data_IF_563156606600
#
_entry.id   IF_563156606600
#
_cell.length_a   1.000
_cell.length_b   1.000
_cell.length_c   1.000
_cell.angle_alpha   90.00
_cell.angle_beta   90.00
_cell.angle_gamma   90.00
#
_symmetry.space_group_name_H-M   'P 1'
#
loop_
_entity.id
_entity.type
_entity.pdbx_description
1 polymer ?
#
# COMPACT_ATOMS: atom_id res chain seq x y z
N UNK A 1 71.44 -4.64 -55.66
CA UNK A 1 70.30 -4.41 -56.87
C UNK A 1 69.81 -3.57 -55.63
N UNK A 2 69.78 -2.45 -55.48
CA UNK A 2 68.68 -1.45 -54.76
C UNK A 2 67.48 -1.29 -55.54
N UNK A 3 66.48 -1.70 -54.83
CA UNK A 3 64.66 -1.40 -55.36
C UNK A 3 64.78 0.20 -55.04
N UNK A 4 64.83 0.81 -55.62
CA UNK A 4 64.37 2.32 -55.40
C UNK A 4 62.71 2.07 -56.02
N UNK A 5 62.26 2.43 -54.47
CA UNK A 5 61.09 2.38 -54.54
C UNK A 5 60.61 4.34 -54.97
N UNK A 6 59.70 4.29 -56.29
CA UNK A 6 59.09 5.32 -57.06
C UNK A 6 58.65 6.24 -55.60
N UNK A 7 58.85 7.67 -55.84
CA UNK A 7 58.51 8.66 -54.46
C UNK A 7 56.57 8.50 -54.92
N UNK A 8 56.16 8.35 -55.49
CA UNK A 8 54.60 7.85 -55.64
C UNK A 8 53.71 6.75 -55.24
N UNK A 9 55.22 5.50 -55.08
CA UNK A 9 54.49 4.64 -54.11
C UNK A 9 54.91 4.74 -52.41
N UNK A 10 55.84 5.87 -52.20
CA UNK A 10 55.60 6.36 -50.93
C UNK A 10 54.98 6.69 -50.53
N UNK A 11 54.57 8.18 -51.24
CA UNK A 11 53.27 8.87 -51.02
C UNK A 11 51.79 8.33 -50.63
N UNK A 12 51.81 7.15 -51.89
CA UNK A 12 50.50 6.25 -51.72
C UNK A 12 50.31 5.83 -50.12
N UNK A 13 51.37 4.74 -49.93
CA UNK A 13 51.96 4.06 -48.37
C UNK A 13 51.75 5.25 -47.31
N UNK A 14 52.38 6.46 -47.27
CA UNK A 14 51.94 7.41 -46.30
C UNK A 14 49.78 7.89 -45.91
N UNK A 15 49.80 7.86 -47.27
CA UNK A 15 48.11 8.68 -47.40
C UNK A 15 47.63 7.43 -46.93
N UNK A 16 47.79 6.43 -47.41
CA UNK A 16 46.70 5.12 -46.39
C UNK A 16 47.17 4.67 -44.89
N UNK A 17 48.55 5.01 -44.23
CA UNK A 17 48.65 5.32 -43.37
C UNK A 17 47.75 5.92 -42.48
N UNK A 18 48.18 7.30 -42.62
CA UNK A 18 47.51 8.26 -42.03
C UNK A 18 45.71 8.49 -42.01
N UNK A 19 45.14 7.69 -43.34
CA UNK A 19 43.62 7.38 -43.60
C UNK A 19 43.77 6.15 -42.17
N UNK A 20 44.01 5.46 -41.94
CA UNK A 20 44.18 4.45 -41.58
C UNK A 20 44.09 4.86 -39.55
N UNK A 21 45.03 5.60 -39.64
CA UNK A 21 45.16 6.12 -38.18
C UNK A 21 44.34 6.93 -37.96
N UNK A 22 44.02 7.91 -39.11
CA UNK A 22 42.68 9.45 -38.12
C UNK A 22 41.24 7.75 -38.41
N UNK A 23 40.99 7.00 -39.13
CA UNK A 23 39.79 6.22 -38.97
C UNK A 23 39.75 5.39 -37.65
N UNK A 24 40.98 5.00 -37.27
CA UNK A 24 41.33 4.47 -35.74
C UNK A 24 41.20 5.54 -34.31
N UNK A 25 41.35 6.99 -34.83
CA UNK A 25 40.99 7.48 -34.15
C UNK A 25 39.68 8.31 -33.81
N UNK A 26 38.92 8.14 -34.74
CA UNK A 26 37.98 8.33 -35.21
C UNK A 26 36.68 7.85 -34.13
N UNK A 27 37.04 6.28 -34.66
CA UNK A 27 36.54 4.90 -34.00
C UNK A 27 36.62 4.67 -32.50
N UNK A 28 37.84 5.79 -31.84
CA UNK A 28 38.31 5.23 -30.76
C UNK A 28 37.55 6.71 -29.81
N UNK A 29 37.47 7.48 -30.64
CA UNK A 29 36.65 8.66 -29.91
C UNK A 29 35.10 8.26 -29.92
N UNK A 30 34.93 7.68 -31.00
CA UNK A 30 33.42 7.66 -31.50
C UNK A 30 33.02 6.51 -30.04
N UNK A 31 33.80 5.44 -29.83
CA UNK A 31 33.76 4.73 -28.57
C UNK A 31 34.27 5.29 -27.49
N UNK A 32 34.75 6.28 -27.22
CA UNK A 32 34.71 6.97 -25.75
C UNK A 32 33.67 7.76 -25.99
N UNK A 33 33.15 8.62 -27.22
CA UNK A 33 32.00 8.89 -27.13
C UNK A 33 31.11 7.51 -26.83
N UNK A 34 30.84 6.85 -26.15
CA UNK A 34 29.69 6.57 -25.42
C UNK A 34 28.99 7.93 -25.46
N UNK A 35 28.29 8.20 -25.73
CA UNK A 35 27.04 9.12 -25.98
C UNK A 35 26.21 8.99 -24.57
N UNK A 36 26.63 9.34 -23.40
CA UNK A 36 25.93 9.19 -22.32
C UNK A 36 24.67 10.32 -22.58
N UNK A 37 23.65 9.37 -23.82
CA UNK A 37 22.49 10.97 -23.43
C UNK A 37 22.37 10.64 -22.21
N UNK A 38 21.72 12.23 -21.53
CA UNK A 38 21.09 12.05 -20.09
C UNK A 38 20.31 11.22 -19.92
N UNK A 39 19.95 10.37 -18.73
CA UNK A 39 19.87 9.41 -18.53
C UNK A 39 18.53 10.27 -18.59
N UNK A 40 17.06 10.08 -19.50
CA UNK A 40 15.70 10.61 -19.68
C UNK A 40 14.93 10.19 -18.34
N UNK A 41 14.95 10.88 -17.37
CA UNK A 41 13.70 10.73 -15.94
C UNK A 41 13.08 10.18 -16.87
N UNK A 42 12.53 8.84 -16.45
CA UNK A 42 10.83 8.67 -16.50
C UNK A 42 10.05 8.54 -15.19
N UNK A 43 8.70 8.40 -15.91
CA UNK A 43 7.39 8.59 -14.72
C UNK A 43 6.68 7.49 -14.90
N UNK A 44 5.92 7.32 -13.79
CA UNK A 44 5.01 6.25 -13.29
C UNK A 44 3.87 6.82 -12.51
N UNK A 45 2.39 7.23 -12.56
CA UNK A 45 1.82 7.01 -11.71
C UNK A 45 1.02 5.82 -11.55
N UNK A 46 0.86 5.93 -9.87
CA UNK A 46 -0.02 4.96 -8.98
C UNK A 46 -1.18 5.34 -8.21
N UNK A 47 -2.39 4.94 -8.73
CA UNK A 47 -3.46 5.33 -7.85
C UNK A 47 -3.28 4.18 -6.84
N UNK A 48 -3.48 4.28 -5.44
CA UNK A 48 -3.91 3.84 -4.46
C UNK A 48 -5.09 3.92 -4.32
N UNK A 49 -6.10 2.97 -4.50
CA UNK A 49 -7.59 3.26 -3.97
C UNK A 49 -7.93 2.25 -3.34
N UNK A 50 -7.95 2.95 -1.77
CA UNK A 50 -8.11 2.22 -0.09
C UNK A 50 -9.45 2.32 -0.04
N UNK A 51 -9.99 1.51 1.06
CA UNK A 51 -11.53 1.13 1.22
C UNK A 51 -12.25 2.74 1.57
N UNK A 52 -11.18 3.98 2.26
CA UNK A 52 -11.92 4.83 2.81
C UNK A 52 -11.21 6.47 2.19
N UNK A 53 -10.11 6.39 1.66
CA UNK A 53 -9.84 7.48 0.41
C UNK A 53 -9.10 6.87 -0.56
N UNK A 54 -8.51 7.69 -1.53
CA UNK A 54 -7.97 7.30 -2.73
C UNK A 54 -6.56 8.08 -3.23
N UNK A 55 -5.56 8.45 -3.23
CA UNK A 55 -4.34 8.77 -3.60
C UNK A 55 -3.66 8.30 -4.67
N UNK A 56 -3.54 9.27 -5.58
CA UNK A 56 -2.33 9.51 -6.80
C UNK A 56 -0.87 9.48 -6.54
N UNK A 57 -0.10 8.97 -6.61
CA UNK A 57 1.20 9.26 -6.63
C UNK A 57 2.11 8.87 -7.91
N UNK A 58 3.20 9.71 -7.87
CA UNK A 58 3.91 10.28 -9.16
C UNK A 58 4.90 9.20 -8.71
N UNK A 59 6.31 9.16 -10.01
CA UNK A 59 7.35 8.57 -9.18
C UNK A 59 8.10 8.67 -10.28
N UNK A 60 9.64 9.01 -9.96
CA UNK A 60 10.03 8.94 -11.28
C UNK A 60 11.58 8.23 -10.74
N UNK A 61 12.40 8.39 -11.97
CA UNK A 61 13.66 7.45 -11.85
C UNK A 61 14.39 7.56 -13.36
N UNK A 62 15.89 7.67 -13.30
CA UNK A 62 16.82 7.81 -14.14
C UNK A 62 16.63 6.43 -15.00
N UNK A 63 16.78 6.52 -16.42
CA UNK A 63 17.23 5.69 -17.25
C UNK A 63 16.63 4.64 -17.50
N UNK A 64 17.45 3.48 -18.25
CA UNK A 64 17.32 1.84 -17.96
C UNK A 64 17.50 1.38 -16.74
N UNK A 65 16.78 0.38 -16.36
CA UNK A 65 16.57 -0.46 -15.08
C UNK A 65 17.89 -1.13 -15.22
N UNK A 66 19.33 -0.89 -14.53
CA UNK A 66 20.66 -1.78 -14.49
C UNK A 66 20.42 -3.06 -13.70
N UNK A 67 20.54 -4.17 -14.16
CA UNK A 67 21.07 -5.17 -13.11
C UNK A 67 19.42 -5.85 -12.63
N UNK A 68 18.19 -5.03 -12.93
CA UNK A 68 16.58 -5.63 -12.64
C UNK A 68 16.71 -4.78 -11.31
N UNK A 69 17.16 -3.70 -11.14
CA UNK A 69 17.55 -2.46 -9.72
C UNK A 69 16.40 -1.98 -10.52
N UNK A 70 15.26 -1.77 -9.62
CA UNK A 70 13.84 -0.73 -9.71
C UNK A 70 14.41 0.04 -8.78
N UNK A 71 15.33 1.44 -8.68
CA UNK A 71 15.21 2.59 -7.72
C UNK A 71 14.57 3.21 -8.23
N UNK A 72 12.99 4.12 -7.56
CA UNK A 72 12.54 4.86 -7.75
C UNK A 72 12.18 5.83 -6.85
N UNK A 73 12.08 7.41 -6.98
CA UNK A 73 11.60 8.30 -6.26
C UNK A 73 10.08 8.59 -6.37
N UNK A 74 9.54 8.85 -5.32
CA UNK A 74 8.19 10.02 -5.05
C UNK A 74 8.69 10.88 -5.49
N UNK A 75 7.92 11.74 -6.18
CA UNK A 75 7.99 13.24 -7.06
C UNK A 75 6.81 13.58 -6.25
N UNK A 76 5.92 13.42 -6.51
CA UNK A 76 4.34 13.78 -6.29
C UNK A 76 3.31 12.96 -5.50
N UNK A 77 2.46 13.66 -4.31
CA UNK A 77 1.25 12.99 -4.14
C UNK A 77 0.24 13.80 -4.22
N UNK A 78 -0.87 13.48 -4.35
CA UNK A 78 -2.21 13.83 -4.37
C UNK A 78 -3.35 13.31 -4.06
N UNK A 79 -3.93 13.81 -3.14
CA UNK A 79 -5.14 12.90 -2.25
C UNK A 79 -6.40 13.38 -3.72
N UNK A 80 -6.88 12.43 -2.97
CA UNK A 80 -8.36 12.08 -4.10
C UNK A 80 -9.06 12.85 -3.32
N UNK A 81 -10.12 13.96 -3.42
CA UNK A 81 -11.70 14.80 -2.96
C UNK A 81 -12.51 13.44 -2.65
N UNK A 82 -13.34 13.43 -1.32
CA UNK A 82 -13.84 12.07 -1.35
C UNK A 82 -13.84 10.72 -1.06
N UNK A 83 -14.48 10.05 -0.68
CA UNK A 83 -14.42 9.07 -0.07
C UNK A 83 -13.39 7.84 -1.05
N UNK A 84 -13.43 6.59 -0.58
CA UNK A 84 -12.59 5.76 -1.53
C UNK A 84 -14.09 4.80 -3.00
N UNK A 85 -13.35 4.56 -3.79
CA UNK A 85 -14.07 4.68 -4.94
C UNK A 85 -15.28 3.81 -4.60
N UNK A 86 -15.15 2.33 -3.74
CA UNK A 86 -15.88 1.89 -3.31
C UNK A 86 -17.13 2.25 -2.87
N UNK A 87 -17.44 3.38 -2.54
CA UNK A 87 -18.54 4.44 -2.37
C UNK A 87 -19.78 5.08 -3.14
N UNK A 88 -19.03 5.16 -4.18
CA UNK A 88 -20.21 5.53 -5.21
C UNK A 88 -20.81 4.66 -6.14
N UNK A 89 -21.16 3.92 -5.29
CA UNK A 89 -22.53 2.72 -5.52
C UNK A 89 -23.25 3.12 -6.39
N UNK A 90 -23.93 4.16 -5.56
CA UNK A 90 -25.08 5.10 -6.51
C UNK A 90 -25.32 6.08 -7.11
N UNK A 91 -23.79 6.28 -7.37
CA UNK A 91 -23.07 7.31 -8.76
C UNK A 91 -21.57 6.74 -9.13
N UNK A 92 -21.54 5.67 -9.89
CA UNK A 92 -20.29 5.03 -10.80
C UNK A 92 -19.94 6.40 -11.43
N UNK A 93 -19.74 6.63 -11.86
CA UNK A 93 -19.39 7.92 -12.52
C UNK A 93 -18.99 8.90 -12.04
N UNK A 94 -19.25 9.07 -10.70
CA UNK A 94 -18.02 10.16 -9.51
C UNK A 94 -17.38 9.46 -9.21
N UNK A 95 -16.94 8.10 -9.13
CA UNK A 95 -15.86 7.29 -9.25
C UNK A 95 -14.95 8.21 -9.78
N UNK A 96 -15.05 8.31 -11.27
CA UNK A 96 -14.13 8.33 -12.56
C UNK A 96 -13.69 10.09 -12.59
N UNK A 97 -14.89 10.52 -11.77
CA UNK A 97 -14.68 12.15 -11.32
C UNK A 97 -14.00 12.81 -10.56
N UNK A 98 -13.91 12.08 -9.54
CA UNK A 98 -13.13 12.63 -8.27
C UNK A 98 -11.49 11.92 -8.61
N UNK A 99 -10.89 11.28 -9.81
CA UNK A 99 -10.05 11.25 -9.50
C UNK A 99 -9.14 12.51 -10.98
N UNK A 100 -10.56 13.26 -11.81
CA UNK A 100 -9.76 14.41 -12.34
C UNK A 100 -8.43 15.24 -12.14
N UNK A 101 -9.17 15.62 -10.96
CA UNK A 101 -8.02 16.50 -10.39
C UNK A 101 -6.56 16.49 -10.19
N UNK A 102 -6.30 14.83 -9.66
CA UNK A 102 -5.08 14.51 -9.53
C UNK A 102 -4.20 13.94 -10.63
N UNK A 103 -5.40 13.86 -11.45
CA UNK A 103 -4.61 13.43 -13.06
C UNK A 103 -3.96 14.53 -13.68
N UNK A 104 -4.73 15.84 -13.38
CA UNK A 104 -4.62 16.95 -14.16
C UNK A 104 -3.55 17.64 -13.38
N UNK A 105 -3.24 17.46 -12.21
CA UNK A 105 -1.99 17.67 -11.36
C UNK A 105 -0.67 16.96 -11.58
N UNK A 106 -0.72 15.64 -11.56
CA UNK A 106 0.19 14.76 -12.15
C UNK A 106 0.73 14.79 -13.97
N UNK A 107 -0.75 15.30 -14.92
CA UNK A 107 -0.03 15.98 -16.05
C UNK A 107 0.46 16.96 -16.20
N UNK A 108 0.13 18.50 -15.58
CA UNK A 108 1.40 19.66 -15.19
C UNK A 108 2.67 18.87 -14.90
N UNK A 109 2.66 18.29 -13.96
CA UNK A 109 4.08 18.03 -13.36
C UNK A 109 5.01 16.96 -14.78
N UNK A 110 4.71 16.43 -15.54
CA UNK A 110 4.94 15.37 -16.17
C UNK A 110 5.42 15.79 -17.49
N UNK A 111 6.40 16.22 -18.44
CA UNK A 111 7.08 16.80 -19.60
C UNK A 111 6.05 16.43 -20.56
N UNK A 112 5.24 17.22 -21.30
CA UNK A 112 4.52 16.76 -22.60
C UNK A 112 5.09 15.74 -23.47
N UNK A 113 6.30 15.79 -23.76
CA UNK A 113 7.02 14.91 -24.48
C UNK A 113 7.38 13.36 -23.66
N UNK A 114 7.15 13.22 -22.41
CA UNK A 114 6.95 11.80 -21.67
C UNK A 114 5.92 11.37 -20.95
N UNK A 115 4.14 12.54 -21.61
CA UNK A 115 2.99 11.96 -21.03
C UNK A 115 2.78 10.22 -21.36
N UNK A 116 2.89 9.75 -22.55
CA UNK A 116 2.72 8.70 -23.57
C UNK A 116 3.41 8.02 -23.29
N UNK A 117 4.60 8.18 -22.64
CA UNK A 117 5.09 7.29 -22.26
C UNK A 117 5.39 6.83 -20.66
N UNK A 118 4.45 7.55 -19.78
CA UNK A 118 4.18 7.53 -18.69
C UNK A 118 2.93 5.98 -18.24
N UNK A 119 3.33 5.14 -17.56
CA UNK A 119 2.64 3.94 -16.96
C UNK A 119 1.56 4.46 -16.33
N UNK A 120 0.56 4.38 -16.14
CA UNK A 120 -0.83 4.29 -15.09
C UNK A 120 -1.47 3.12 -14.54
N UNK A 121 -1.28 2.99 -13.25
CA UNK A 121 -1.62 1.83 -12.65
C UNK A 121 -2.89 2.16 -11.68
N UNK A 122 -3.84 1.48 -11.56
CA UNK A 122 -4.71 1.67 -10.48
C UNK A 122 -5.22 0.59 -9.98
N UNK A 123 -4.77 0.24 -8.35
CA UNK A 123 -5.01 -0.26 -7.15
C UNK A 123 -5.89 -0.38 -6.31
N UNK A 124 -7.30 -0.95 -6.22
CA UNK A 124 -8.38 -0.95 -5.83
C UNK A 124 -8.08 -2.24 -4.47
N UNK A 125 -8.54 -1.61 -3.33
CA UNK A 125 -7.98 -2.49 -1.90
C UNK A 125 -8.90 -3.26 -1.41
N UNK A 126 -9.16 -3.44 0.00
CA UNK A 126 -10.67 -4.00 0.35
C UNK A 126 -11.70 -3.18 0.31
N UNK A 127 -11.57 -1.95 0.26
CA UNK A 127 -13.44 -1.57 0.09
C UNK A 127 -14.01 -2.24 -1.29
N UNK A 128 -13.39 -2.39 -2.29
CA UNK A 128 -13.66 -2.96 -3.52
C UNK A 128 -13.65 -4.47 -3.45
N UNK A 129 -12.68 -4.77 -3.28
CA UNK A 129 -13.01 -6.58 -2.63
C UNK A 129 -14.48 -6.75 -1.84
N UNK A 130 -14.89 -6.19 -0.63
CA UNK A 130 -15.88 -5.87 0.05
C UNK A 130 -17.11 -5.76 -1.06
N UNK A 131 -16.84 -4.90 -1.69
CA UNK A 131 -18.33 -4.31 -2.79
C UNK A 131 -18.02 -5.75 -4.14
N UNK A 132 -17.28 -6.23 -4.29
CA UNK A 132 -16.87 -7.40 -5.64
C UNK A 132 -17.45 -8.61 -4.17
N UNK A 133 -17.35 -8.78 -3.61
CA UNK A 133 -18.34 -10.42 -2.69
C UNK A 133 -19.81 -9.83 -2.85
N UNK A 134 -20.10 -8.18 -2.16
CA UNK A 134 -21.73 -8.21 -2.20
C UNK A 134 -22.11 -7.87 -3.71
N UNK A 135 -21.84 -7.64 -4.42
CA UNK A 135 -22.00 -7.36 -6.10
C UNK A 135 -21.00 -6.80 -6.56
N UNK A 136 -20.77 -8.26 -7.34
CA UNK A 136 -19.35 -7.97 -8.37
C UNK A 136 -19.81 -7.16 -9.61
N UNK A 137 -21.15 -6.82 -10.36
CA UNK A 137 -21.85 -6.46 -11.40
C UNK A 137 -21.68 -4.62 -10.94
N UNK A 138 -21.38 -4.58 -10.04
CA UNK A 138 -21.32 -3.09 -8.84
C UNK A 138 -20.03 -2.26 -9.07
N UNK A 139 -19.50 -3.25 -8.87
CA UNK A 139 -17.62 -3.13 -8.71
C UNK A 139 -17.11 -2.87 -9.77
N UNK A 140 -17.58 -4.03 -10.93
CA UNK A 140 -17.05 -4.01 -12.36
C UNK A 140 -17.25 -2.54 -13.03
N UNK A 141 -18.77 -1.99 -12.74
CA UNK A 141 -18.93 -0.74 -13.57
C UNK A 141 -17.92 0.16 -12.61
N UNK A 142 -18.09 0.99 -11.25
CA UNK A 142 -17.24 1.29 -10.53
C UNK A 142 -15.63 1.18 -11.43
N UNK A 143 -15.02 0.40 -11.41
CA UNK A 143 -13.88 -0.02 -12.25
C UNK A 143 -13.62 0.24 -13.76
N UNK A 144 -15.29 0.77 -14.67
CA UNK A 144 -14.98 0.80 -15.84
C UNK A 144 -15.47 2.34 -16.14
N UNK A 145 -15.91 3.26 -15.37
CA UNK A 145 -15.94 4.21 -15.12
C UNK A 145 -14.43 4.96 -14.64
N UNK A 146 -13.42 4.42 -13.32
CA UNK A 146 -12.45 5.08 -13.56
C UNK A 146 -11.67 4.25 -14.65
N UNK A 147 -11.57 3.70 -15.09
CA UNK A 147 -10.64 3.36 -16.60
C UNK A 147 -11.02 4.32 -17.22
N UNK A 148 -12.12 4.25 -17.29
CA UNK A 148 -12.73 5.38 -19.12
C UNK A 148 -12.10 6.91 -18.88
N UNK A 149 -12.26 7.20 -17.27
CA UNK A 149 -12.03 8.60 -16.56
C UNK A 149 -9.82 8.24 -17.00
N UNK A 150 -9.55 7.62 -16.48
CA UNK A 150 -7.80 7.59 -16.66
C UNK A 150 -7.32 7.56 -17.88
N UNK A 151 -7.86 7.00 -19.14
CA UNK A 151 -7.64 6.66 -20.16
C UNK A 151 -8.43 7.72 -21.18
N UNK A 152 -9.16 9.02 -20.75
CA UNK A 152 -8.93 10.04 -21.24
C UNK A 152 -7.80 10.85 -20.85
N UNK A 153 -6.60 10.93 -19.92
CA UNK A 153 -5.66 11.29 -20.36
C UNK A 153 -4.36 10.43 -20.89
N UNK A 154 -3.68 11.70 -21.33
CA UNK A 154 -2.66 11.40 -22.57
C UNK A 154 -1.42 9.97 -21.97
N UNK A 155 -1.77 9.24 -20.66
CA UNK A 155 -0.57 8.40 -20.44
C UNK A 155 -0.72 7.52 -20.99
N UNK A 156 -0.26 6.34 -20.81
CA UNK A 156 0.52 4.75 -20.99
C UNK A 156 -0.64 4.19 -20.38
N UNK A 157 -1.93 4.17 -19.63
CA UNK A 157 -2.75 3.31 -19.29
C UNK A 157 -2.45 1.72 -19.17
N UNK A 158 -2.60 1.23 -17.81
CA UNK A 158 -1.60 -0.09 -17.64
C UNK A 158 -2.87 -1.50 -17.33
N UNK A 159 -3.84 -0.65 -16.32
CA UNK A 159 -5.00 -1.35 -15.68
C UNK A 159 -5.55 -0.54 -14.44
N UNK A 160 -6.55 -0.85 -14.36
CA UNK A 160 -7.37 -0.60 -13.21
C UNK A 160 -7.48 -2.30 -12.45
N UNK A 161 -7.52 -2.46 -11.20
CA UNK A 161 -7.96 -3.63 -10.63
C UNK A 161 -7.70 -3.79 -9.52
N UNK A 162 -8.93 -4.36 -8.74
CA UNK A 162 -8.83 -4.96 -7.56
C UNK A 162 -7.49 -6.22 -7.16
N UNK A 163 -6.80 -5.77 -5.99
CA UNK A 163 -5.98 -6.38 -5.37
C UNK A 163 -6.36 -7.09 -4.51
N UNK A 164 -5.75 -8.61 -4.51
CA UNK A 164 -5.81 -9.60 -3.93
C UNK A 164 -5.08 -9.17 -2.81
N UNK A 165 -5.94 -9.77 -1.34
CA UNK A 165 -5.13 -9.54 0.25
C UNK A 165 -3.38 -9.42 0.00
N UNK A 166 -3.36 -10.90 -0.67
CA UNK A 166 -1.83 -11.34 -0.29
C UNK A 166 -1.10 -10.00 -1.27
N UNK A 167 -1.57 -9.87 -2.55
CA UNK A 167 -0.56 -8.52 -3.07
C UNK A 167 -0.94 -7.13 -2.56
N UNK A 168 -1.91 -6.74 -1.77
CA UNK A 168 -1.56 -5.63 -0.97
C UNK A 168 -0.91 -6.06 0.08
N UNK A 169 -0.52 -7.32 1.06
CA UNK A 169 0.50 -7.21 2.02
C UNK A 169 2.03 -7.61 1.27
N UNK A 170 1.75 -7.97 0.41
CA UNK A 170 3.06 -8.32 -0.07
C UNK A 170 3.62 -6.99 -1.15
N UNK A 171 2.98 -6.30 -1.18
CA UNK A 171 3.67 -4.71 -1.95
C UNK A 171 3.97 -4.25 -0.51
N UNK A 172 3.10 -3.65 0.10
CA UNK A 172 3.58 -3.08 1.37
C UNK A 172 4.48 -3.79 2.29
N UNK A 173 4.93 -5.00 2.41
CA UNK A 173 6.47 -5.35 2.67
C UNK A 173 7.62 -4.97 1.43
N UNK A 174 7.16 -5.31 0.32
CA UNK A 174 8.46 -4.68 -0.79
C UNK A 174 8.48 -3.78 -0.31
N UNK A 175 7.61 -2.28 -0.56
CA UNK A 175 7.73 -0.79 0.06
C UNK A 175 8.44 -0.80 1.15
N UNK A 176 8.18 -0.95 2.29
CA UNK A 176 8.81 -0.99 3.43
C UNK A 176 10.41 -1.06 3.67
N UNK A 177 10.15 -2.39 3.38
CA UNK A 177 12.25 -3.13 3.42
C UNK A 177 13.07 -2.20 1.94
N UNK A 178 12.08 -1.15 0.80
CA UNK A 178 12.49 -1.12 0.00
C UNK A 178 12.82 0.56 0.56
N UNK A 179 12.30 1.16 1.21
CA UNK A 179 12.25 2.58 2.22
C UNK A 179 13.63 2.52 2.94
N UNK A 180 13.34 0.89 3.68
CA UNK A 180 14.80 0.92 4.39
C UNK A 180 16.19 0.61 4.20
N UNK A 181 16.19 0.39 2.98
CA UNK A 181 17.51 0.22 2.03
C UNK A 181 17.62 -1.23 2.00
N UNK A 182 17.00 -2.34 2.50
CA UNK A 182 16.96 -3.64 2.92
C UNK A 182 17.28 -4.65 1.80
N UNK A 183 17.12 -4.44 0.65
CA UNK A 183 17.27 -5.24 -0.40
C UNK A 183 18.76 -4.44 -0.74
N UNK A 184 18.47 -3.21 -0.55
CA UNK A 184 19.54 -2.65 -1.68
C UNK A 184 20.43 -1.52 -1.12
N UNK A 185 21.43 -1.06 -1.15
CA UNK A 185 22.21 0.28 -0.21
C UNK A 185 23.09 0.97 -0.99
N UNK A 186 22.91 2.43 -1.21
CA UNK A 186 24.03 2.91 -1.97
C UNK A 186 24.73 3.07 -1.13
N UNK A 187 26.40 2.63 -1.80
CA UNK A 187 27.66 2.47 -0.84
C UNK A 187 27.75 4.38 -1.53
N UNK A 188 29.26 4.76 -0.46
CA UNK A 188 29.93 5.98 -0.84
C UNK A 188 30.87 6.16 -2.27
N UNK A 189 30.69 5.10 -2.59
CA UNK A 189 31.55 5.05 -4.50
C UNK A 189 30.52 4.98 -5.29
N UNK A 190 29.16 5.73 -4.84
CA UNK A 190 28.36 5.79 -5.83
C UNK A 190 27.70 4.41 -6.45
N UNK A 191 27.85 3.63 -5.99
CA UNK A 191 27.10 1.65 -6.55
C UNK A 191 26.30 1.65 -5.44
N UNK A 192 25.51 0.86 -6.13
CA UNK A 192 23.96 -0.34 -5.56
C UNK A 192 24.36 -1.57 -4.95
N UNK A 193 24.74 -1.89 -3.94
CA UNK A 193 24.78 -3.58 -3.62
C UNK A 193 23.72 -3.77 -2.53
N UNK A 194 23.66 -4.60 -2.65
CA UNK A 194 23.27 -5.75 -1.81
C UNK A 194 23.41 -5.84 -0.63
N UNK A 195 22.75 -5.33 0.94
CA UNK A 195 23.68 -5.41 1.68
C UNK A 195 23.84 -6.73 2.16
N UNK A 196 24.74 -7.18 2.70
CA UNK A 196 25.13 -8.08 3.70
C UNK A 196 24.40 -8.61 4.75
N UNK A 197 24.62 -7.85 5.55
CA UNK A 197 23.54 -7.72 6.83
C UNK A 197 22.08 -6.98 6.53
N UNK A 198 21.71 -7.01 5.48
CA UNK A 198 20.33 -6.26 5.20
C UNK A 198 19.28 -6.93 5.87
N UNK A 199 18.92 -6.17 7.05
CA UNK A 199 17.48 -6.01 7.78
C UNK A 199 16.17 -6.27 7.51
N UNK A 200 15.92 -7.57 7.24
CA UNK A 200 14.47 -7.81 6.15
C UNK A 200 13.28 -7.44 7.74
N UNK A 201 12.52 -6.65 7.56
CA UNK A 201 11.67 -6.09 8.41
C UNK A 201 10.20 -6.74 7.91
N UNK A 202 8.96 -7.47 8.73
CA UNK A 202 8.03 -7.47 8.82
C UNK A 202 7.12 -6.32 8.68
N UNK A 203 6.36 -6.41 8.03
CA UNK A 203 5.25 -5.27 7.56
C UNK A 203 3.70 -5.09 8.31
N UNK A 204 3.00 -4.57 8.95
CA UNK A 204 1.86 -4.54 9.27
C UNK A 204 1.19 -3.58 8.75
N UNK A 205 -0.19 -3.91 7.89
CA UNK A 205 -0.83 -2.45 7.48
C UNK A 205 -2.25 -2.82 8.20
N UNK A 206 -2.84 -1.47 8.87
CA UNK A 206 -4.28 -1.56 9.46
C UNK A 206 -5.00 -0.76 8.66
N UNK A 207 -5.62 -1.35 7.40
CA UNK A 207 -6.64 -0.02 6.52
C UNK A 207 -8.04 -0.16 7.52
N UNK A 208 -8.66 0.30 6.60
CA UNK A 208 -10.20 0.87 7.10
C UNK A 208 -11.17 -0.79 7.25
N UNK A 209 -10.30 -1.75 6.15
CA UNK A 209 -11.55 -2.79 5.56
C UNK A 209 -10.67 -4.14 5.72
N UNK A 210 -9.32 -3.54 5.78
CA UNK A 210 -8.53 -5.12 6.49
C UNK A 210 -7.51 -4.74 7.11
N UNK A 211 -6.67 -5.95 7.65
CA UNK A 211 -5.18 -5.93 8.03
C UNK A 211 -4.23 -6.57 7.33
N UNK A 212 -3.70 -6.40 7.00
CA UNK A 212 -2.27 -7.26 6.70
C UNK A 212 -1.10 -7.75 8.03
N UNK A 213 -1.17 -8.68 7.33
CA UNK A 213 0.70 -9.15 7.86
C UNK A 213 1.45 -10.00 6.78
N UNK A 214 2.72 -9.23 7.36
CA UNK A 214 3.49 -9.90 5.83
C UNK A 214 5.00 -9.98 6.42
N UNK A 215 5.79 -11.04 6.24
CA UNK A 215 7.20 -10.94 6.96
C UNK A 215 7.94 -12.43 6.95
N UNK A 216 9.47 -12.54 6.29
CA UNK A 216 10.12 -13.86 5.83
C UNK A 216 10.06 -14.47 7.26
N UNK A 217 10.02 -15.96 6.10
CA UNK A 217 10.37 -17.22 7.52
C UNK A 217 11.34 -17.95 6.71
N UNK A 218 11.43 -18.22 8.66
CA UNK A 218 13.15 -19.30 9.02
C UNK A 218 12.94 -20.01 8.37
N UNK A 219 12.18 -21.24 8.28
CA UNK A 219 11.65 -22.34 7.37
C UNK A 219 10.54 -22.31 6.81
N UNK A 220 10.78 -23.12 5.44
CA UNK A 220 10.12 -23.20 4.65
C UNK A 220 8.76 -23.54 4.66
N UNK A 221 7.85 -22.46 4.60
CA UNK A 221 5.99 -22.80 4.59
C UNK A 221 5.71 -23.67 3.70
N UNK A 222 4.12 -24.86 4.93
CA UNK A 222 4.03 -25.82 3.85
C UNK A 222 2.47 -25.58 3.54
N UNK A 223 2.24 -24.08 3.03
CA UNK A 223 1.36 -23.51 2.74
C UNK A 223 1.11 -22.38 1.65
N UNK A 224 1.31 -22.92 0.09
CA UNK A 224 1.52 -22.35 -1.06
C UNK A 224 0.23 -21.28 -1.18
N UNK A 225 -0.55 -21.12 -0.56
CA UNK A 225 -1.81 -20.40 -0.72
C UNK A 225 -1.56 -18.82 -0.11
N UNK A 226 -0.25 -19.02 1.19
CA UNK A 226 -0.12 -17.61 1.84
C UNK A 226 1.02 -17.02 1.70
N UNK A 227 2.14 -17.91 0.78
CA UNK A 227 3.39 -17.31 0.54
C UNK A 227 3.71 -16.94 -0.73
N UNK A 228 4.45 -15.74 -0.78
CA UNK A 228 4.61 -14.87 -1.52
C UNK A 228 6.16 -15.17 -2.63
N UNK A 229 6.74 -15.31 -3.52
CA UNK A 229 7.85 -15.86 -3.52
C UNK A 229 8.59 -14.86 -4.65
N UNK A 230 8.85 -13.53 -4.25
CA UNK A 230 9.55 -12.47 -5.20
C UNK A 230 10.55 -13.21 -5.00
N UNK A 231 11.49 -12.60 -6.43
CA UNK A 231 12.95 -12.25 -6.79
C UNK A 231 13.17 -10.29 -7.00
N UNK A 232 13.84 -10.08 -5.92
CA UNK A 232 13.63 -8.70 -5.54
C UNK A 232 15.51 -8.36 -5.89
N UNK A 233 15.65 -7.80 -6.34
CA UNK A 233 17.20 -6.55 -6.50
C UNK A 233 18.44 -8.30 -6.99
N UNK A 234 18.15 -9.34 -7.82
CA UNK A 234 18.65 -10.91 -8.12
C UNK A 234 18.52 -11.56 -6.98
N UNK A 235 18.09 -11.04 -5.51
CA UNK A 235 17.48 -12.69 -4.62
C UNK A 235 16.61 -13.17 -4.66
N UNK A 236 16.09 -14.27 -3.96
CA UNK A 236 15.31 -14.47 -4.10
C UNK A 236 14.45 -14.48 -2.19
N UNK A 237 13.22 -13.94 -2.34
CA UNK A 237 12.71 -14.16 -1.22
C UNK A 237 11.80 -15.12 -0.86
N UNK A 238 11.21 -15.54 0.37
CA UNK A 238 10.05 -16.57 1.07
C UNK A 238 9.68 -15.69 1.96
N UNK A 239 8.19 -15.38 1.71
CA UNK A 239 7.74 -14.57 2.74
C UNK A 239 6.00 -14.57 2.98
N UNK A 240 5.65 -15.11 4.06
CA UNK A 240 4.78 -15.12 4.34
C UNK A 240 3.62 -13.59 3.69
N UNK A 241 2.08 -13.96 3.81
CA UNK A 241 1.60 -12.75 3.61
C UNK A 241 -0.17 -13.02 3.87
N UNK A 242 -0.72 -12.42 4.16
CA UNK A 242 -2.24 -12.42 4.50
C UNK A 242 -2.91 -11.27 4.57
N UNK A 243 -4.02 -11.73 4.47
CA UNK A 243 -5.06 -10.19 4.47
C UNK A 243 -6.53 -10.31 5.24
N UNK A 244 -6.28 -10.22 6.37
CA UNK A 244 -7.35 -10.46 7.30
C UNK A 244 -8.94 -9.50 6.90
N UNK A 245 -9.88 -9.71 5.87
CA UNK A 245 -10.45 -9.08 5.58
C UNK A 245 -11.75 -9.22 6.32
N UNK A 246 -12.74 -7.67 6.70
CA UNK A 246 -12.78 -7.51 7.71
C UNK A 246 -12.63 -6.92 9.08
N UNK A 247 -10.99 -7.00 9.15
CA UNK A 247 -10.42 -6.50 10.31
C UNK A 247 -9.73 -5.34 10.10
N UNK A 248 -9.66 -4.54 9.43
CA UNK A 248 -9.27 -3.11 9.37
C UNK A 248 -10.42 -2.53 10.87
N UNK A 249 -9.60 -1.25 10.80
CA UNK A 249 -10.39 -0.53 11.37
C UNK A 249 -11.93 -0.18 11.48
N UNK A 250 -12.57 0.07 10.52
CA UNK A 250 -13.65 0.43 10.45
C UNK A 250 -14.58 -0.39 10.28
N UNK A 251 -14.20 -1.92 9.27
CA UNK A 251 -15.17 -2.97 9.85
C UNK A 251 -14.88 -3.71 11.07
N UNK A 252 -13.68 -3.55 11.70
CA UNK A 252 -13.69 -4.16 13.18
C UNK A 252 -14.86 -3.64 14.19
N UNK A 253 -14.90 -2.34 14.00
CA UNK A 253 -15.49 -1.39 14.80
C UNK A 253 -17.15 -1.51 14.60
N UNK A 254 -17.42 -1.87 13.60
CA UNK A 254 -18.71 -2.47 12.54
C UNK A 254 -19.19 -3.44 13.32
N UNK A 255 -18.37 -4.77 13.42
CA UNK A 255 -18.07 -5.67 14.10
C UNK A 255 -18.52 -5.58 15.70
N UNK A 256 -18.51 -5.11 15.90
CA UNK A 256 -18.44 -4.87 17.84
C UNK A 256 -19.40 -4.17 17.85
N UNK A 257 -19.26 -2.91 17.09
CA UNK A 257 -21.43 -2.38 17.05
C UNK A 257 -22.48 -3.33 16.44
N UNK A 258 -22.52 -4.02 16.22
CA UNK A 258 -23.53 -4.76 15.77
C UNK A 258 -23.77 -6.18 16.82
N UNK A 259 -22.39 -6.64 17.54
CA UNK A 259 -22.52 -7.32 18.30
C UNK A 259 -22.80 -6.55 19.56
N UNK A 260 -22.41 -5.79 19.77
CA UNK A 260 -23.35 -5.03 21.01
C UNK A 260 -24.86 -5.04 20.89
N UNK A 261 -25.15 -4.25 19.41
CA UNK A 261 -26.50 -4.14 19.50
C UNK A 261 -27.60 -5.71 19.34
N UNK A 262 -26.97 -6.68 18.89
CA UNK A 262 -27.46 -7.37 19.18
C UNK A 262 -27.57 -8.27 20.55
N UNK A 263 -26.79 -8.17 21.09
CA UNK A 263 -26.40 -8.61 22.81
C UNK A 263 -27.51 -7.67 23.55
N UNK A 264 -27.27 -6.29 23.60
CA UNK A 264 -28.23 -5.53 23.67
C UNK A 264 -30.20 -5.83 23.90
N UNK A 265 -30.55 -6.44 22.94
CA UNK A 265 -31.79 -6.61 22.61
C UNK A 265 -32.42 -5.35 22.01
N UNK A 266 -34.00 -5.10 22.56
CA UNK A 266 -34.40 -4.27 22.67
C UNK A 266 -33.96 -3.12 22.46
N UNK A 267 -32.83 -2.82 23.22
CA UNK A 267 -32.98 -1.26 23.41
C UNK A 267 -32.18 -0.47 22.47
N UNK A 268 -32.48 0.83 22.75
CA UNK A 268 -32.65 1.53 21.31
C UNK A 268 -30.95 2.41 21.56
N UNK A 269 -30.43 2.08 23.24
CA UNK A 269 -29.33 2.85 23.62
C UNK A 269 -28.59 1.85 24.41
N UNK A 270 -27.46 1.71 23.40
CA UNK A 270 -26.44 0.45 24.00
C UNK A 270 -24.83 1.14 24.28
N UNK A 271 -24.37 0.94 25.73
CA UNK A 271 -22.87 0.72 26.13
C UNK A 271 -21.56 0.45 25.54
N UNK A 272 -21.29 1.24 25.19
CA UNK A 272 -20.26 1.05 24.18
C UNK A 272 -18.52 1.44 25.22
N UNK A 273 -18.18 0.18 25.42
CA UNK A 273 -16.63 0.78 26.43
C UNK A 273 -15.88 1.62 25.94
N UNK A 274 -15.59 0.67 24.50
CA UNK A 274 -14.26 1.69 23.44
C UNK A 274 -14.54 3.40 23.47
N UNK A 275 -15.97 3.86 23.35
CA UNK A 275 -16.20 5.26 23.32
C UNK A 275 -16.17 5.94 24.81
N UNK A 276 -15.48 6.81 24.18
CA UNK A 276 -15.31 7.77 25.98
C UNK A 276 -16.40 8.26 26.24
N UNK A 277 -16.34 8.24 28.15
CA UNK A 277 -17.68 8.60 28.95
C UNK A 277 -18.26 9.90 28.26
N UNK A 278 -19.35 10.39 28.28
CA UNK A 278 -20.07 11.50 27.79
C UNK A 278 -20.01 11.54 26.08
N UNK A 279 -19.30 10.82 24.99
CA UNK A 279 -19.70 10.57 23.66
C UNK A 279 -20.91 9.74 23.04
N UNK A 280 -21.68 10.28 22.36
CA UNK A 280 -22.46 9.52 21.98
C UNK A 280 -22.87 9.11 20.42
N UNK A 281 -22.91 8.61 19.98
CA UNK A 281 -23.15 7.91 18.31
C UNK A 281 -24.43 7.31 18.08
N UNK A 282 -25.33 8.13 16.75
CA UNK A 282 -26.95 7.24 16.79
C UNK A 282 -26.89 6.87 15.29
N UNK A 283 -26.75 5.89 14.67
CA UNK A 283 -26.81 5.23 13.76
C UNK A 283 -27.97 4.58 13.41
N UNK A 284 -28.39 4.76 11.74
CA UNK A 284 -29.97 3.76 11.53
C UNK A 284 -29.21 2.29 11.35
N UNK A 285 -30.14 1.66 11.40
CA UNK A 285 -30.08 0.50 10.67
C UNK A 285 -29.07 0.18 9.90
N UNK A 286 -29.23 0.81 8.94
CA UNK A 286 -28.75 0.98 7.24
C UNK A 286 -27.68 1.26 7.54
N UNK A 287 -26.92 2.12 8.29
CA UNK A 287 -25.44 2.20 8.56
C UNK A 287 -24.70 1.32 9.07
N UNK A 288 -25.41 0.78 10.53
CA UNK A 288 -24.54 -0.24 10.85
C UNK A 288 -24.60 -1.15 10.09
N UNK A 289 -24.97 -2.00 9.37
CA UNK A 289 -25.58 -3.38 8.97
C UNK A 289 -24.93 -3.24 7.43
N UNK A 290 -24.70 -1.78 6.75
CA UNK A 290 -24.39 -1.83 5.48
C UNK A 290 -22.85 -2.35 5.16
N UNK A 291 -22.77 -3.20 5.22
CA UNK A 291 -21.14 -3.88 5.25
C UNK A 291 -21.31 -5.75 5.07
N UNK A 292 -21.08 -6.25 4.28
CA UNK A 292 -20.76 -8.06 4.39
C UNK A 292 -19.83 -8.34 5.46
N UNK A 293 -19.11 -7.77 6.47
CA UNK A 293 -18.71 -7.99 7.45
C UNK A 293 -19.44 -8.21 8.82
N UNK A 294 -20.66 -8.09 8.71
CA UNK A 294 -21.61 -7.83 9.52
C UNK A 294 -23.03 -8.89 9.19
N UNK A 295 -23.81 -9.23 10.09
CA UNK A 295 -24.84 -10.49 10.21
C UNK A 295 -26.25 -9.46 10.14
N UNK A 296 -26.74 -9.15 9.42
CA UNK A 296 -27.94 -8.38 9.34
C UNK A 296 -29.19 -9.30 10.41
N UNK A 297 -29.86 -8.57 11.36
CA UNK A 297 -30.68 -9.32 12.18
C UNK A 297 -32.08 -9.77 11.21
N UNK A 298 -32.63 -10.85 11.53
CA UNK A 298 -33.71 -11.10 11.31
C UNK A 298 -35.13 -10.11 10.95
N UNK A 299 -35.07 -9.08 12.22
CA UNK A 299 -36.28 -8.44 12.42
C UNK A 299 -35.39 -6.39 12.16
N UNK A 300 -35.03 -6.59 11.04
CA UNK A 300 -34.15 -6.05 10.25
C UNK A 300 -35.12 -4.64 9.87
N UNK A 301 -34.66 -3.59 10.86
CA UNK A 301 -35.82 -2.04 10.32
C UNK A 301 -34.59 -0.92 9.52
N UNK A 302 -34.31 -0.61 8.48
CA UNK A 302 -33.40 0.26 7.93
C UNK A 302 -33.53 1.65 7.76
N UNK A 303 -34.72 2.45 8.57
CA UNK A 303 -34.32 3.39 9.39
C UNK A 303 -34.89 3.59 10.96
N UNK A 304 -34.49 2.17 11.79
CA UNK A 304 -34.77 2.36 13.12
C UNK A 304 -33.54 2.90 13.45
N UNK A 305 -33.19 3.40 14.39
CA UNK A 305 -31.94 4.05 15.72
C UNK A 305 -31.26 3.27 16.42
N UNK A 306 -29.98 3.34 16.65
CA UNK A 306 -29.40 3.17 17.75
C UNK A 306 -28.71 3.79 18.20
N UNK A 307 -28.58 4.52 19.35
CA UNK A 307 -27.16 5.25 20.39
C UNK A 307 -26.68 4.52 20.91
N UNK A 308 -25.48 4.59 20.31
CA UNK A 308 -24.24 3.97 21.52
C UNK A 308 -23.58 5.08 22.26
N UNK A 309 -23.79 4.43 23.64
CA UNK A 309 -22.56 5.90 24.42
C UNK A 309 -21.57 4.80 25.41
N UNK A 310 -20.68 6.26 25.29
CA UNK A 310 -19.66 5.63 25.74
C UNK A 310 -19.51 5.76 26.94
N UNK A 311 -18.68 4.85 27.51
CA UNK A 311 -18.32 4.24 29.19
C UNK A 311 -17.18 4.77 29.53
N UNK A 312 -15.91 4.90 28.62
CA UNK A 312 -14.02 4.75 28.89
C UNK A 312 -14.12 3.36 29.67
N UNK A 313 -14.36 2.69 29.67
CA UNK A 313 -13.87 0.76 30.05
C UNK A 313 -12.69 0.48 29.04
N UNK A 314 -11.99 0.45 28.96
CA UNK A 314 -10.55 0.22 28.19
C UNK A 314 -10.62 -1.40 28.42
N UNK A 315 -10.45 -1.75 29.39
CA UNK A 315 -10.40 -3.47 30.12
C UNK A 315 -11.17 -4.36 29.41
N UNK A 316 -12.91 -3.74 29.43
CA UNK A 316 -13.86 -4.44 28.26
C UNK A 316 -13.84 -4.31 26.78
N UNK A 317 -13.26 -3.07 26.49
CA UNK A 317 -12.92 -2.64 25.37
C UNK A 317 -11.93 -3.78 24.65
N UNK A 318 -11.18 -4.16 25.06
CA UNK A 318 -10.09 -4.71 24.58
C UNK A 318 -10.79 -6.24 24.82
N UNK A 319 -10.85 -7.09 26.22
CA UNK A 319 -11.70 -7.81 26.26
C UNK A 319 -13.15 -8.62 24.89
N UNK A 320 -13.89 -7.51 24.60
CA UNK A 320 -14.83 -7.74 23.69
C UNK A 320 -14.06 -7.66 22.23
N UNK A 321 -12.65 -6.89 21.95
CA UNK A 321 -12.05 -6.93 20.94
C UNK A 321 -11.29 -7.84 20.43
N UNK A 322 -10.82 -8.77 21.05
CA UNK A 322 -10.54 -10.22 21.29
C UNK A 322 -11.25 -10.92 21.22
N UNK A 323 -12.26 -11.19 21.49
CA UNK A 323 -13.22 -11.86 21.01
C UNK A 323 -14.08 -11.95 19.43
N UNK A 324 -13.35 -10.35 19.00
CA UNK A 324 -14.56 -9.94 17.85
C UNK A 324 -13.55 -10.80 16.82
N UNK A 325 -11.90 -10.62 17.38
CA UNK A 325 -10.74 -10.61 17.23
C UNK A 325 -10.73 -12.35 16.36
N UNK A 326 -11.64 -12.72 17.76
CA UNK A 326 -11.25 -14.78 17.48
C UNK A 326 -9.77 -15.17 17.69
N UNK A 327 -9.21 -14.83 18.21
CA UNK A 327 -7.95 -15.07 18.89
C UNK A 327 -7.38 -16.84 19.14
N UNK A 328 -8.58 -17.38 19.59
CA UNK A 328 -8.68 -18.29 20.85
C UNK A 328 -9.29 -19.65 19.52
N UNK A 329 -9.47 -19.67 18.06
CA UNK A 329 -9.97 -20.90 17.33
C UNK A 329 -8.80 -21.31 16.68
N UNK A 330 -8.03 -21.75 17.50
CA UNK A 330 -6.93 -22.51 16.86
C UNK A 330 -6.76 -23.85 16.92
N UNK A 331 -8.49 -24.33 16.91
CA UNK A 331 -8.77 -25.73 16.74
C UNK A 331 -7.67 -26.69 15.57
N UNK A 332 -7.23 -26.20 14.73
CA UNK A 332 -6.37 -27.53 13.47
C UNK A 332 -4.74 -27.09 13.47
N UNK A 333 -4.33 -25.91 14.55
CA UNK A 333 -2.91 -25.77 14.18
C UNK A 333 -2.67 -24.71 15.63
N UNK A 334 -1.93 -25.13 16.36
CA UNK A 334 -0.66 -24.14 17.33
C UNK A 334 -0.99 -22.80 16.57
N UNK A 335 -0.24 -23.15 15.48
CA UNK A 335 0.22 -22.01 14.98
C UNK A 335 -1.00 -21.19 13.85
N UNK A 336 -1.80 -20.17 14.55
CA UNK A 336 -2.74 -19.65 13.63
C UNK A 336 -2.91 -17.99 14.23
N UNK A 337 -3.49 -17.30 13.72
CA UNK A 337 -3.70 -15.80 13.71
C UNK A 337 -4.77 -15.70 14.01
N UNK A 338 -5.55 -14.19 13.60
CA UNK A 338 -7.20 -14.15 13.73
C UNK A 338 -8.11 -15.40 12.62
N UNK A 339 -9.35 -15.42 13.51
CA UNK A 339 -10.55 -16.72 12.69
C UNK A 339 -9.64 -18.22 12.63
N UNK A 340 -8.58 -18.46 13.56
CA UNK A 340 -8.31 -20.09 13.37
C UNK A 340 -7.11 -19.85 11.67
N UNK A 341 -7.36 -19.02 11.57
CA UNK A 341 -5.78 -19.08 9.95
C UNK A 341 -4.84 -19.04 10.56
N UNK A 342 -3.90 -20.01 9.67
CA UNK A 342 -2.83 -20.52 9.85
C UNK A 342 -1.72 -19.30 9.66
N UNK A 343 -0.71 -19.18 10.83
CA UNK A 343 0.09 -18.04 10.48
C UNK A 343 1.30 -18.38 11.49
N UNK A 344 2.57 -18.29 10.49
CA UNK A 344 3.77 -19.09 11.57
C UNK A 344 4.10 -18.39 12.30
N UNK A 345 5.08 -19.27 13.03
CA UNK A 345 5.61 -18.07 13.92
C UNK A 345 6.21 -16.66 14.20
N UNK A 346 5.85 -15.85 14.36
CA UNK A 346 6.48 -14.20 13.92
C UNK A 346 7.37 -14.16 14.30
N UNK A 347 8.80 -14.01 13.19
CA UNK A 347 10.14 -13.61 13.80
C UNK A 347 10.44 -12.03 13.01
N UNK A 348 11.84 -11.76 13.83
CA UNK A 348 11.83 -10.41 13.53
C UNK A 348 11.41 -9.00 14.28
N UNK A 349 11.94 -8.01 13.48
CA UNK A 349 11.12 -6.64 13.76
C UNK A 349 10.12 -6.52 12.37
N UNK A 350 9.41 -5.79 12.72
CA UNK A 350 8.06 -5.34 12.34
C UNK A 350 8.11 -3.85 11.94
N UNK A 351 7.83 -3.14 10.84
CA UNK A 351 7.17 -1.72 10.61
C UNK A 351 5.38 -1.88 10.54
N UNK A 352 5.16 -1.26 11.43
CA UNK A 352 3.64 -0.89 11.34
C UNK A 352 3.32 0.98 10.43
N UNK A 353 2.29 0.84 9.79
CA UNK A 353 1.78 1.04 8.61
C UNK A 353 0.37 1.77 8.64
N UNK A 354 -0.07 2.57 8.16
CA UNK A 354 -1.67 3.52 7.71
C UNK A 354 -2.26 3.58 9.13
N UNK A 355 -3.00 3.23 9.76
CA UNK A 355 -3.68 3.60 10.49
C UNK A 355 -2.82 2.99 12.21
N UNK A 356 -1.92 2.49 12.14
CA UNK A 356 -1.37 1.65 13.21
C UNK A 356 -0.28 3.16 13.40
N UNK A 357 0.29 4.06 11.91
CA UNK A 357 1.41 4.92 12.18
C UNK A 357 0.39 6.25 12.67
N UNK A 358 -0.44 6.40 12.42
CA UNK A 358 -1.98 7.39 12.88
C UNK A 358 -2.44 7.37 13.83
N UNK A 359 -2.63 6.28 14.49
CA UNK A 359 -2.72 5.66 15.71
C UNK A 359 -1.61 6.62 16.70
N UNK A 360 -0.42 5.67 16.52
CA UNK A 360 0.68 6.13 17.45
C UNK A 360 1.15 7.90 17.18
N UNK A 361 0.80 8.49 15.90
CA UNK A 361 1.38 9.79 16.35
C UNK A 361 0.58 10.75 16.68
N UNK A 362 -0.62 10.09 16.35
CA UNK A 362 -2.20 11.13 17.66
C UNK A 362 -1.67 10.75 18.98
N UNK A 363 -1.02 9.62 19.30
CA UNK A 363 -0.81 9.05 21.05
C UNK A 363 0.70 10.06 21.82
N UNK A 364 1.26 10.65 20.41
CA UNK A 364 2.83 10.70 20.84
C UNK A 364 3.85 9.76 20.94
N UNK A 365 3.59 8.47 19.93
CA UNK A 365 4.31 7.58 19.99
C UNK A 365 5.10 7.27 19.38
N UNK A 366 4.64 7.72 17.96
CA UNK A 366 5.97 7.74 16.96
C UNK A 366 6.97 8.30 17.20
N UNK A 367 8.20 8.01 16.32
CA UNK A 367 7.92 6.89 15.03
C UNK A 367 8.42 5.51 15.99
N UNK A 368 8.58 5.62 17.38
CA UNK A 368 8.91 4.44 17.78
C UNK A 368 8.89 4.66 19.08
N UNK A 369 8.04 3.43 20.63
CA UNK A 369 7.64 3.01 21.43
C UNK A 369 7.99 1.74 21.42
N UNK A 370 8.27 1.36 22.76
CA UNK A 370 8.64 -0.01 23.72
C UNK A 370 6.77 -0.61 23.85
N UNK A 371 6.65 -1.92 23.48
CA UNK A 371 5.27 -2.54 23.87
C UNK A 371 4.34 -1.74 24.93
N UNK A 372 5.04 -1.67 26.00
CA UNK A 372 4.55 -1.28 27.50
C UNK A 372 3.99 -0.41 27.91
N UNK A 373 4.55 0.53 26.78
CA UNK A 373 4.42 2.23 26.73
C UNK A 373 2.99 2.43 25.76
N UNK A 374 3.33 1.58 24.71
CA UNK A 374 2.03 1.54 24.22
C UNK A 374 1.26 1.05 24.59
N UNK A 375 1.08 -0.01 25.28
CA UNK A 375 -0.24 -0.66 25.84
C UNK A 375 -0.57 0.55 26.91
N UNK A 376 0.70 1.17 27.54
CA UNK A 376 0.05 2.13 28.93
C UNK A 376 -0.61 3.20 28.66
N UNK A 377 -0.16 3.84 27.01
CA UNK A 377 -0.92 5.49 26.46
C UNK A 377 -2.14 4.93 26.19
N UNK A 378 -2.10 3.88 25.52
CA UNK A 378 -4.00 3.31 25.07
C UNK A 378 -4.75 3.22 25.97
N UNK A 379 -4.64 2.62 26.94
CA UNK A 379 -5.00 2.46 28.36
C UNK A 379 -5.36 3.58 28.83
N UNK A 380 -4.45 4.85 28.89
CA UNK A 380 -4.59 6.02 30.10
C UNK A 380 -5.67 6.85 28.92
N UNK A 381 -5.28 7.00 27.23
CA UNK A 381 -6.14 7.49 26.56
C UNK A 381 -7.74 7.16 27.07
N UNK A 382 -8.19 5.88 26.13
CA UNK A 382 -9.21 4.92 26.60
C UNK A 382 -10.13 5.45 27.57
N UNK A 383 -9.18 5.82 28.79
CA UNK A 383 -10.07 5.94 30.05
C UNK A 383 -10.71 7.21 30.19
N UNK A 384 -10.57 8.01 29.49
CA UNK A 384 -10.66 9.60 29.50
C UNK A 384 -11.93 9.72 28.83
N UNK A 385 -12.61 10.88 29.84
CA UNK A 385 -13.91 11.44 29.21
C UNK A 385 -14.05 12.10 27.78
N UNK A 386 -14.77 12.11 27.43
CA UNK A 386 -15.06 12.87 26.10
C UNK A 386 -14.53 14.41 26.19
N UNK A 387 -15.81 15.04 27.94
CA UNK A 387 -15.24 16.23 28.14
C UNK A 387 -14.00 16.44 28.30
N UNK A 388 -12.99 15.78 28.74
CA UNK A 388 -11.35 15.86 29.11
C UNK A 388 -10.63 15.81 28.25
N UNK A 389 -11.24 15.45 26.95
CA UNK A 389 -10.60 15.80 25.80
C UNK A 389 -10.67 16.80 24.80
N UNK A 390 -12.01 17.19 24.95
CA UNK A 390 -12.52 18.07 24.27
C UNK A 390 -12.45 19.77 25.15
N UNK A 391 -12.16 19.87 26.38
CA UNK A 391 -11.57 20.89 27.05
C UNK A 391 -9.89 21.26 27.24
N UNK A 392 -9.15 19.76 26.50
CA UNK A 392 -8.18 20.41 26.44
C UNK A 392 -7.78 20.89 25.05
N UNK A 393 -7.52 21.99 24.65
CA UNK A 393 -7.69 22.29 23.36
C UNK A 393 -6.20 22.08 23.34
N UNK A 394 -5.75 21.61 21.93
CA UNK A 394 -4.52 20.90 21.69
C UNK A 394 -3.99 22.33 20.84
#
# INVERSE_FOLDING_TARGET
MGVQMKPVLLGAAFAAVACTTFIALILSLANHHTLDLPHSTQYGIVFDAGSTHTALFLYQWLGSKENSTGIVSQSLSCDVDGDGISSYVQNPPGAGESLKKCLAVAKAAIPSGQQRATPVYLGATAGMRLLSLENKSQADIILAEVTKTIQSYPFDFRGARILTGMEEGAYGWITINYLFESFIKHTFEGKWVHPKAGRILGALDLGGASTQISFTLRDPVRVPESSFNPKLYGYKYEVYTHSYQCYGKDQALKKLQAWLHKTAGASSVVNHPCYHQGYNLTLTWAELYNSPCVVTPNNFNATAKITFSGTSNSSLCLSLMENIVNLTDCTFSPDCGIDGVYQPPVNGEFFAFSAYFYTFDFLGLAPKAPLNQVLSTIDTHCNKTWNTLTNNTW
#
